data_IF_825426689207
#
_entry.id   IF_825426689207
#
_cell.length_a   1.000
_cell.length_b   1.000
_cell.length_c   1.000
_cell.angle_alpha   90.00
_cell.angle_beta   90.00
_cell.angle_gamma   90.00
#
_symmetry.space_group_name_H-M   'P 1'
#
loop_
_entity.id
_entity.type
_entity.pdbx_description
1 polymer ?
2 non-polymer ?
3 non-polymer ?
4 non-polymer ?
5 non-polymer ?
6 non-polymer ?
7 water ?
#
# COMPACT_ATOMS: atom_id res chain seq x y z
N UNK A 1 11.62 19.00 4.82
CA UNK A 1 10.25 18.47 5.10
C UNK A 1 10.32 16.94 5.13
N UNK A 2 9.34 16.32 5.78
CA UNK A 2 9.14 14.88 5.68
C UNK A 2 7.97 14.64 4.74
N UNK A 3 8.23 13.88 3.68
CA UNK A 3 7.16 13.46 2.76
C UNK A 3 6.88 11.97 2.96
N UNK A 4 5.60 11.67 3.25
CA UNK A 4 5.09 10.32 3.36
C UNK A 4 4.19 10.00 2.18
N UNK A 5 4.52 8.94 1.44
CA UNK A 5 3.69 8.50 0.34
C UNK A 5 3.14 7.11 0.64
N UNK A 6 1.81 6.96 0.52
CA UNK A 6 1.14 5.69 0.27
C UNK A 6 1.74 5.02 -0.96
N UNK A 7 1.60 3.69 -1.04
CA UNK A 7 2.12 2.93 -2.18
C UNK A 7 0.98 2.72 -3.18
N UNK A 8 -0.04 2.02 -2.75
CA UNK A 8 -1.16 1.62 -3.59
C UNK A 8 -1.99 2.81 -4.06
N UNK A 9 -1.93 2.98 -5.40
CA UNK A 9 -2.76 3.91 -6.17
C UNK A 9 -2.23 5.31 -5.90
N UNK A 10 -0.91 5.38 -5.65
CA UNK A 10 -0.21 6.63 -5.43
C UNK A 10 1.15 6.56 -6.08
N UNK A 11 1.97 5.61 -5.68
CA UNK A 11 3.23 5.39 -6.36
C UNK A 11 3.07 4.37 -7.50
N UNK A 12 2.19 3.36 -7.30
CA UNK A 12 1.91 2.35 -8.29
C UNK A 12 0.40 2.29 -8.53
N UNK A 13 -0.01 1.96 -9.78
CA UNK A 13 -1.36 1.48 -10.00
C UNK A 13 -1.37 0.03 -9.55
N UNK A 14 -2.45 -0.41 -8.92
CA UNK A 14 -2.55 -1.77 -8.47
C UNK A 14 -3.99 -2.22 -8.68
N UNK A 15 -4.17 -3.46 -9.15
CA UNK A 15 -5.48 -3.95 -9.47
C UNK A 15 -5.58 -5.43 -9.11
N UNK A 16 -6.34 -5.71 -8.05
CA UNK A 16 -6.55 -7.06 -7.59
C UNK A 16 -7.59 -7.82 -8.43
N UNK A 17 -8.23 -7.18 -9.41
CA UNK A 17 -9.08 -7.95 -10.33
C UNK A 17 -8.29 -8.96 -11.16
N UNK A 18 -7.02 -8.65 -11.45
CA UNK A 18 -6.13 -9.61 -12.07
C UNK A 18 -6.04 -10.91 -11.26
N UNK A 19 -5.99 -10.80 -9.93
CA UNK A 19 -5.90 -11.95 -9.04
C UNK A 19 -7.18 -12.77 -9.16
N UNK A 20 -8.33 -12.09 -9.19
CA UNK A 20 -9.62 -12.76 -9.26
C UNK A 20 -9.68 -13.50 -10.60
N UNK A 21 -9.20 -12.83 -11.66
CA UNK A 21 -9.06 -13.45 -12.96
C UNK A 21 -8.23 -14.73 -12.92
N UNK A 22 -7.13 -14.70 -12.15
CA UNK A 22 -6.25 -15.84 -12.11
C UNK A 22 -6.89 -16.97 -11.32
N UNK A 23 -7.56 -16.64 -10.22
CA UNK A 23 -8.26 -17.66 -9.46
C UNK A 23 -9.43 -18.23 -10.25
N UNK A 24 -10.10 -17.38 -11.06
CA UNK A 24 -11.17 -17.83 -11.93
C UNK A 24 -10.61 -18.79 -12.97
N UNK A 25 -9.43 -18.44 -13.51
CA UNK A 25 -8.76 -19.24 -14.51
C UNK A 25 -8.53 -20.66 -13.98
N UNK A 26 -8.01 -20.76 -12.77
CA UNK A 26 -7.72 -22.04 -12.17
C UNK A 26 -8.98 -22.78 -11.75
N UNK A 27 -9.92 -22.12 -11.07
CA UNK A 27 -11.02 -22.80 -10.40
C UNK A 27 -12.19 -23.01 -11.35
N UNK A 28 -12.27 -22.15 -12.36
CA UNK A 28 -13.40 -22.07 -13.28
C UNK A 28 -14.62 -21.41 -12.62
N UNK A 29 -14.43 -20.84 -11.41
CA UNK A 29 -15.46 -20.10 -10.76
C UNK A 29 -15.67 -18.82 -11.55
N UNK A 30 -16.92 -18.48 -11.95
CA UNK A 30 -17.19 -17.28 -12.72
C UNK A 30 -16.63 -16.06 -12.01
N UNK A 31 -15.97 -15.20 -12.79
CA UNK A 31 -15.33 -14.05 -12.24
C UNK A 31 -16.31 -13.27 -11.37
N UNK A 32 -17.58 -13.19 -11.82
CA UNK A 32 -18.53 -12.29 -11.16
C UNK A 32 -18.80 -12.80 -9.75
N UNK A 33 -18.76 -14.12 -9.54
CA UNK A 33 -18.94 -14.61 -8.20
C UNK A 33 -17.79 -14.15 -7.29
N UNK A 34 -16.56 -14.20 -7.79
CA UNK A 34 -15.41 -13.81 -7.01
C UNK A 34 -15.46 -12.32 -6.74
N UNK A 35 -15.81 -11.52 -7.75
CA UNK A 35 -15.93 -10.10 -7.50
C UNK A 35 -16.94 -9.81 -6.38
N UNK A 36 -18.03 -10.58 -6.30
CA UNK A 36 -19.06 -10.27 -5.34
C UNK A 36 -18.60 -10.68 -3.94
N UNK A 37 -17.89 -11.81 -3.83
CA UNK A 37 -17.55 -12.38 -2.54
C UNK A 37 -16.24 -11.82 -1.95
N UNK A 38 -15.55 -10.94 -2.67
CA UNK A 38 -14.20 -10.48 -2.33
C UNK A 38 -14.23 -9.09 -1.71
N UNK A 39 -13.92 -9.02 -0.41
CA UNK A 39 -14.12 -7.80 0.35
C UNK A 39 -13.11 -7.79 1.50
N UNK A 40 -12.72 -6.58 1.89
CA UNK A 40 -11.59 -6.40 2.79
C UNK A 40 -12.12 -6.11 4.21
N UNK A 41 -12.32 -7.17 5.03
CA UNK A 41 -12.66 -7.04 6.44
C UNK A 41 -11.55 -7.43 7.44
N UNK A 42 -11.94 -8.18 8.48
CA UNK A 42 -11.12 -8.31 9.67
C UNK A 42 -9.86 -9.11 9.32
N UNK A 43 -10.00 -10.12 8.47
CA UNK A 43 -8.88 -11.01 8.17
C UNK A 43 -7.82 -10.21 7.40
N UNK A 44 -8.23 -9.29 6.56
CA UNK A 44 -7.31 -8.34 5.96
C UNK A 44 -6.58 -7.48 7.00
N UNK A 45 -7.32 -6.78 7.88
CA UNK A 45 -6.74 -5.94 8.92
C UNK A 45 -5.70 -6.71 9.72
N UNK A 46 -6.09 -7.92 10.13
CA UNK A 46 -5.17 -8.71 10.93
C UNK A 46 -3.92 -9.07 10.15
N UNK A 47 -4.10 -9.52 8.90
CA UNK A 47 -2.96 -9.90 8.07
C UNK A 47 -2.08 -8.69 7.83
N UNK A 48 -2.67 -7.55 7.50
CA UNK A 48 -1.92 -6.33 7.35
C UNK A 48 -0.99 -6.03 8.55
N UNK A 49 -1.45 -6.39 9.76
CA UNK A 49 -0.78 -6.04 11.00
C UNK A 49 0.10 -7.19 11.46
N UNK A 50 0.16 -8.26 10.66
CA UNK A 50 0.98 -9.41 10.98
C UNK A 50 0.47 -10.25 12.14
N UNK A 51 -0.84 -10.15 12.44
CA UNK A 51 -1.46 -10.79 13.60
C UNK A 51 -1.86 -12.23 13.28
N UNK A 52 -2.02 -12.57 11.99
CA UNK A 52 -2.27 -13.94 11.57
C UNK A 52 -1.35 -14.24 10.41
N UNK A 53 -1.04 -15.51 10.23
CA UNK A 53 -0.11 -16.01 9.24
C UNK A 53 -0.70 -15.88 7.83
N UNK A 54 0.17 -16.07 6.84
CA UNK A 54 -0.23 -16.01 5.43
C UNK A 54 -1.28 -17.08 5.17
N UNK A 55 -1.05 -18.27 5.75
CA UNK A 55 -1.88 -19.43 5.56
C UNK A 55 -3.30 -19.17 6.10
N UNK A 56 -3.37 -18.60 7.33
CA UNK A 56 -4.62 -18.26 7.96
C UNK A 56 -5.37 -17.22 7.15
N UNK A 57 -4.64 -16.23 6.66
CA UNK A 57 -5.24 -15.23 5.79
C UNK A 57 -5.82 -15.89 4.52
N UNK A 58 -5.03 -16.80 3.95
CA UNK A 58 -5.48 -17.49 2.74
C UNK A 58 -6.75 -18.28 3.07
N UNK A 59 -6.71 -18.99 4.20
CA UNK A 59 -7.80 -19.85 4.62
C UNK A 59 -9.05 -18.99 4.81
N UNK A 60 -8.91 -17.80 5.40
CA UNK A 60 -10.09 -17.00 5.63
C UNK A 60 -10.69 -16.54 4.31
N UNK A 61 -9.88 -16.05 3.36
CA UNK A 61 -10.47 -15.55 2.13
C UNK A 61 -11.07 -16.70 1.32
N UNK A 62 -10.43 -17.87 1.33
CA UNK A 62 -10.89 -19.01 0.55
C UNK A 62 -12.22 -19.52 1.10
N UNK A 63 -12.40 -19.42 2.43
CA UNK A 63 -13.65 -19.76 3.10
C UNK A 63 -14.73 -18.78 2.68
N UNK A 64 -14.45 -17.49 2.82
CA UNK A 64 -15.40 -16.51 2.32
C UNK A 64 -15.81 -16.77 0.88
N UNK A 65 -14.88 -17.11 -0.02
CA UNK A 65 -15.19 -16.97 -1.44
C UNK A 65 -15.43 -18.35 -2.04
N UNK A 66 -15.46 -19.38 -1.20
CA UNK A 66 -15.60 -20.76 -1.64
C UNK A 66 -14.55 -21.12 -2.71
N UNK A 67 -13.28 -20.79 -2.40
CA UNK A 67 -12.14 -21.09 -3.27
C UNK A 67 -11.52 -22.39 -2.83
N UNK A 68 -11.60 -23.45 -3.66
CA UNK A 68 -10.99 -24.73 -3.33
C UNK A 68 -9.53 -24.76 -3.77
N UNK A 69 -8.71 -23.94 -3.13
CA UNK A 69 -7.31 -23.74 -3.48
C UNK A 69 -6.43 -24.22 -2.34
N UNK A 70 -5.30 -24.84 -2.65
CA UNK A 70 -4.20 -24.93 -1.71
C UNK A 70 -3.63 -23.54 -1.44
N UNK A 71 -2.79 -23.47 -0.41
CA UNK A 71 -2.08 -22.24 -0.08
C UNK A 71 -1.21 -21.85 -1.26
N UNK A 72 -0.51 -22.83 -1.82
CA UNK A 72 0.36 -22.58 -2.97
C UNK A 72 -0.43 -21.99 -4.15
N UNK A 73 -1.61 -22.57 -4.44
CA UNK A 73 -2.46 -22.06 -5.50
C UNK A 73 -2.98 -20.66 -5.17
N UNK A 74 -3.33 -20.43 -3.90
CA UNK A 74 -3.76 -19.10 -3.52
C UNK A 74 -2.66 -18.09 -3.87
N UNK A 75 -1.47 -18.41 -3.36
CA UNK A 75 -0.30 -17.56 -3.54
C UNK A 75 -0.01 -17.33 -5.02
N UNK A 76 -0.06 -18.44 -5.77
CA UNK A 76 0.18 -18.38 -7.21
C UNK A 76 -0.71 -17.32 -7.84
N UNK A 77 -2.03 -17.32 -7.56
CA UNK A 77 -2.86 -16.25 -8.11
C UNK A 77 -2.62 -14.85 -7.53
N UNK A 78 -2.41 -14.80 -6.20
CA UNK A 78 -2.09 -13.55 -5.51
C UNK A 78 -0.93 -12.87 -6.21
N UNK A 79 0.04 -13.71 -6.63
CA UNK A 79 1.21 -13.20 -7.34
C UNK A 79 0.84 -12.46 -8.63
N UNK A 80 -0.39 -12.62 -9.11
CA UNK A 80 -0.69 -12.14 -10.44
C UNK A 80 -1.11 -10.68 -10.42
N UNK A 81 -1.16 -10.08 -9.24
CA UNK A 81 -1.78 -8.78 -9.10
C UNK A 81 -1.12 -7.78 -10.04
N UNK A 82 -1.97 -6.95 -10.66
CA UNK A 82 -1.46 -5.96 -11.59
C UNK A 82 -0.78 -4.84 -10.83
N UNK A 83 0.49 -4.56 -11.15
CA UNK A 83 1.21 -3.44 -10.59
C UNK A 83 2.03 -2.71 -11.67
N UNK A 84 1.74 -1.43 -11.85
CA UNK A 84 2.49 -0.54 -12.73
C UNK A 84 3.06 0.63 -11.91
N UNK A 85 4.35 0.91 -12.07
CA UNK A 85 4.94 2.11 -11.50
C UNK A 85 4.32 3.36 -12.12
N UNK A 86 4.25 4.44 -11.32
CA UNK A 86 4.01 5.77 -11.86
C UNK A 86 5.35 6.50 -11.89
N UNK A 87 6.06 6.53 -13.05
CA UNK A 87 7.43 7.07 -13.07
C UNK A 87 7.49 8.56 -12.71
N UNK A 88 6.40 9.30 -12.92
CA UNK A 88 6.36 10.70 -12.55
C UNK A 88 6.61 10.81 -11.03
N UNK A 89 5.95 9.95 -10.26
CA UNK A 89 5.97 10.00 -8.81
C UNK A 89 7.32 9.52 -8.31
N UNK A 90 7.87 8.52 -8.97
CA UNK A 90 9.18 8.01 -8.60
C UNK A 90 10.24 9.11 -8.79
N UNK A 91 10.15 9.85 -9.90
CA UNK A 91 11.12 10.90 -10.18
C UNK A 91 11.00 12.04 -9.16
N UNK A 92 9.77 12.45 -8.86
CA UNK A 92 9.51 13.44 -7.83
C UNK A 92 10.13 13.01 -6.51
N UNK A 93 10.00 11.73 -6.16
CA UNK A 93 10.54 11.25 -4.90
C UNK A 93 12.05 11.39 -4.90
N UNK A 94 12.70 11.04 -6.00
CA UNK A 94 14.15 11.14 -6.07
C UNK A 94 14.59 12.60 -5.93
N UNK A 95 13.78 13.51 -6.47
CA UNK A 95 14.14 14.91 -6.58
C UNK A 95 14.07 15.52 -5.18
N UNK A 96 12.98 15.20 -4.46
CA UNK A 96 12.76 15.68 -3.11
C UNK A 96 13.93 15.31 -2.22
N UNK A 97 14.49 14.11 -2.39
CA UNK A 97 15.57 13.65 -1.56
C UNK A 97 16.85 14.45 -1.83
N UNK A 98 17.19 14.62 -3.10
CA UNK A 98 18.42 15.31 -3.47
C UNK A 98 18.33 16.79 -3.08
N UNK A 99 17.12 17.32 -2.89
CA UNK A 99 16.98 18.63 -2.28
C UNK A 99 16.96 18.55 -0.75
N UNK A 100 17.36 17.41 -0.18
CA UNK A 100 17.50 17.30 1.26
C UNK A 100 16.17 17.15 2.02
N UNK A 101 15.03 17.01 1.32
CA UNK A 101 13.84 16.53 1.99
C UNK A 101 13.93 15.03 2.29
N UNK A 102 13.24 14.60 3.35
CA UNK A 102 13.14 13.19 3.76
C UNK A 102 11.90 12.58 3.08
N UNK A 103 12.08 11.40 2.48
CA UNK A 103 11.01 10.78 1.69
C UNK A 103 10.82 9.32 2.11
N UNK A 104 9.60 9.00 2.54
CA UNK A 104 9.35 7.64 2.99
C UNK A 104 8.02 7.15 2.43
N UNK A 105 7.85 5.82 2.54
CA UNK A 105 6.65 5.15 2.07
C UNK A 105 5.97 4.54 3.28
N UNK A 106 4.63 4.62 3.29
CA UNK A 106 3.81 4.01 4.33
C UNK A 106 2.70 3.17 3.70
N UNK A 107 2.75 1.85 3.95
CA UNK A 107 1.91 0.93 3.23
C UNK A 107 1.38 -0.16 4.14
N UNK A 108 0.07 -0.32 4.09
CA UNK A 108 -0.60 -1.51 4.56
C UNK A 108 -0.44 -2.61 3.53
N UNK A 109 0.19 -3.72 3.92
CA UNK A 109 0.62 -4.70 2.95
C UNK A 109 0.04 -6.06 3.28
N UNK A 110 -0.45 -6.69 2.22
CA UNK A 110 -0.80 -8.09 2.30
C UNK A 110 0.16 -8.94 1.47
N UNK A 111 1.43 -8.56 1.39
CA UNK A 111 2.50 -9.40 0.89
C UNK A 111 2.37 -10.72 1.64
N UNK A 112 2.70 -11.84 0.96
CA UNK A 112 2.89 -13.14 1.59
C UNK A 112 4.40 -13.47 1.61
N UNK A 113 4.85 -14.42 2.46
CA UNK A 113 6.24 -14.81 2.46
C UNK A 113 6.67 -15.43 1.12
N UNK A 114 5.70 -15.85 0.29
CA UNK A 114 5.97 -16.54 -0.98
C UNK A 114 5.83 -15.63 -2.19
N UNK A 115 5.53 -14.34 -2.01
CA UNK A 115 5.25 -13.50 -3.18
C UNK A 115 6.26 -12.37 -3.28
N UNK A 116 6.36 -11.84 -4.51
CA UNK A 116 7.15 -10.67 -4.85
C UNK A 116 6.23 -9.47 -4.97
N UNK A 117 6.44 -8.48 -4.09
CA UNK A 117 5.48 -7.43 -3.88
C UNK A 117 6.11 -6.08 -4.16
N UNK A 118 5.30 -5.03 -4.45
CA UNK A 118 5.84 -3.72 -4.81
C UNK A 118 6.89 -3.17 -3.84
N UNK A 119 6.70 -3.40 -2.54
CA UNK A 119 7.64 -2.85 -1.57
C UNK A 119 9.00 -3.50 -1.78
N UNK A 120 9.02 -4.65 -2.47
CA UNK A 120 10.29 -5.34 -2.73
C UNK A 120 10.88 -4.87 -4.07
N UNK A 121 10.21 -3.98 -4.80
CA UNK A 121 10.73 -3.63 -6.12
C UNK A 121 11.93 -2.68 -5.95
N UNK A 122 13.08 -2.96 -6.61
CA UNK A 122 14.26 -2.10 -6.47
C UNK A 122 14.01 -0.63 -6.76
N UNK A 123 13.12 -0.34 -7.71
CA UNK A 123 12.86 1.03 -8.14
C UNK A 123 12.13 1.79 -7.03
N UNK A 124 11.40 1.08 -6.18
CA UNK A 124 10.62 1.74 -5.14
C UNK A 124 11.51 1.88 -3.91
N UNK A 125 12.27 0.83 -3.58
CA UNK A 125 13.22 0.94 -2.50
C UNK A 125 14.24 2.06 -2.74
N UNK A 126 14.79 2.13 -3.98
CA UNK A 126 15.84 3.09 -4.31
C UNK A 126 15.26 4.51 -4.35
N UNK A 127 13.93 4.65 -4.34
CA UNK A 127 13.32 5.97 -4.42
C UNK A 127 12.98 6.55 -3.05
N UNK A 128 13.15 5.76 -1.99
CA UNK A 128 12.67 6.18 -0.69
C UNK A 128 13.81 6.13 0.32
N UNK A 129 13.78 7.05 1.29
CA UNK A 129 14.68 6.94 2.42
C UNK A 129 14.33 5.71 3.25
N UNK A 130 13.03 5.42 3.38
CA UNK A 130 12.61 4.32 4.23
C UNK A 130 11.22 3.90 3.77
N UNK A 131 10.91 2.63 4.00
CA UNK A 131 9.60 2.08 3.69
C UNK A 131 8.99 1.49 4.95
N UNK A 132 7.83 2.02 5.35
CA UNK A 132 7.21 1.57 6.58
C UNK A 132 6.09 0.63 6.18
N UNK A 133 6.07 -0.59 6.74
CA UNK A 133 5.12 -1.61 6.36
C UNK A 133 4.33 -2.09 7.57
N UNK A 134 3.03 -2.21 7.35
CA UNK A 134 2.10 -2.58 8.40
C UNK A 134 2.50 -3.89 9.08
N UNK A 135 2.91 -4.89 8.30
CA UNK A 135 3.10 -6.23 8.87
C UNK A 135 4.28 -6.21 9.85
N UNK A 136 5.29 -5.40 9.51
CA UNK A 136 6.49 -5.29 10.34
C UNK A 136 6.13 -4.53 11.63
N UNK A 137 5.26 -3.53 11.54
CA UNK A 137 4.95 -2.66 12.67
C UNK A 137 3.86 -3.23 13.57
N UNK A 138 3.03 -4.17 13.08
CA UNK A 138 1.86 -4.58 13.86
C UNK A 138 0.81 -3.47 14.00
N UNK A 139 0.81 -2.57 13.02
CA UNK A 139 -0.08 -1.42 12.95
C UNK A 139 -0.51 -1.23 11.48
N UNK A 140 -1.64 -0.57 11.25
CA UNK A 140 -2.04 -0.26 9.89
C UNK A 140 -2.65 1.13 9.84
N UNK A 141 -2.53 1.80 8.68
CA UNK A 141 -3.37 2.99 8.48
C UNK A 141 -4.84 2.57 8.53
N UNK A 142 -5.77 3.39 9.06
CA UNK A 142 -5.53 4.77 9.48
C UNK A 142 -5.28 4.98 10.99
N UNK A 143 -4.87 3.92 11.72
CA UNK A 143 -4.63 4.00 13.15
C UNK A 143 -3.59 5.06 13.51
N UNK A 144 -3.85 5.86 14.55
CA UNK A 144 -3.01 7.01 14.87
C UNK A 144 -1.60 6.52 15.15
N UNK A 145 -1.50 5.31 15.73
CA UNK A 145 -0.21 4.82 16.18
C UNK A 145 0.75 4.64 15.01
N UNK A 146 0.26 4.35 13.79
CA UNK A 146 1.20 4.12 12.70
C UNK A 146 1.76 5.47 12.23
N UNK A 147 0.92 6.52 12.17
CA UNK A 147 1.44 7.83 11.78
C UNK A 147 2.44 8.28 12.85
N UNK A 148 2.07 8.10 14.11
CA UNK A 148 2.95 8.51 15.17
C UNK A 148 4.28 7.75 15.11
N UNK A 149 4.25 6.45 14.80
CA UNK A 149 5.49 5.69 14.67
C UNK A 149 6.42 6.38 13.68
N UNK A 150 5.87 6.84 12.56
CA UNK A 150 6.68 7.46 11.51
C UNK A 150 7.24 8.82 11.95
N UNK A 151 6.39 9.70 12.49
CA UNK A 151 6.88 10.99 13.02
C UNK A 151 7.98 10.74 14.03
N UNK A 152 7.72 9.82 14.96
CA UNK A 152 8.69 9.56 16.00
C UNK A 152 9.98 9.04 15.38
N UNK A 153 9.93 8.03 14.51
CA UNK A 153 11.16 7.41 14.04
C UNK A 153 11.95 8.32 13.10
N UNK A 154 11.28 9.22 12.39
CA UNK A 154 11.95 10.10 11.44
C UNK A 154 12.39 11.41 12.12
N UNK A 155 11.80 11.72 13.29
CA UNK A 155 12.08 12.92 14.06
C UNK A 155 11.50 14.19 13.43
N UNK A 156 10.23 14.15 13.02
CA UNK A 156 9.61 15.34 12.45
C UNK A 156 8.31 15.61 13.19
N UNK A 157 7.89 16.87 13.19
CA UNK A 157 6.62 17.24 13.78
C UNK A 157 5.52 17.09 12.74
N UNK A 158 4.25 16.99 13.18
CA UNK A 158 3.14 16.99 12.25
C UNK A 158 3.23 18.13 11.25
N UNK A 159 3.64 19.30 11.72
CA UNK A 159 3.50 20.50 10.91
C UNK A 159 4.60 20.52 9.84
N UNK A 160 5.64 19.71 10.01
CA UNK A 160 6.68 19.60 9.01
C UNK A 160 6.49 18.34 8.17
N UNK A 161 5.28 17.78 8.15
CA UNK A 161 5.08 16.52 7.47
C UNK A 161 3.95 16.67 6.45
N UNK A 162 4.18 16.11 5.24
CA UNK A 162 3.15 16.05 4.20
C UNK A 162 2.92 14.60 3.81
N UNK A 163 1.66 14.22 3.72
CA UNK A 163 1.26 12.85 3.52
C UNK A 163 0.33 12.79 2.31
N UNK A 164 0.60 11.81 1.43
CA UNK A 164 -0.20 11.54 0.23
C UNK A 164 -0.83 10.16 0.28
N UNK A 165 -2.16 10.09 0.19
CA UNK A 165 -2.88 8.84 0.17
C UNK A 165 -4.21 9.03 -0.55
N UNK A 166 -4.71 7.98 -1.19
CA UNK A 166 -5.93 8.06 -1.96
C UNK A 166 -7.11 7.64 -1.11
N UNK A 167 -6.86 7.14 0.11
CA UNK A 167 -7.93 6.67 0.95
C UNK A 167 -8.31 7.76 1.94
N UNK A 168 -9.61 8.08 2.02
CA UNK A 168 -10.02 9.28 2.73
C UNK A 168 -9.95 9.05 4.23
N UNK A 169 -10.18 7.83 4.69
CA UNK A 169 -10.02 7.51 6.10
C UNK A 169 -8.55 7.66 6.48
N UNK A 170 -7.65 7.25 5.59
CA UNK A 170 -6.23 7.33 5.92
C UNK A 170 -5.88 8.80 6.11
N UNK A 171 -6.43 9.62 5.23
CA UNK A 171 -6.17 11.05 5.23
C UNK A 171 -6.69 11.68 6.54
N UNK A 172 -7.87 11.23 7.00
CA UNK A 172 -8.50 11.72 8.21
C UNK A 172 -7.63 11.35 9.42
N UNK A 173 -7.21 10.07 9.47
CA UNK A 173 -6.35 9.59 10.54
C UNK A 173 -5.08 10.44 10.71
N UNK A 174 -4.49 10.85 9.58
CA UNK A 174 -3.33 11.73 9.62
C UNK A 174 -3.72 13.14 10.07
N UNK A 175 -4.86 13.65 9.61
CA UNK A 175 -5.24 15.02 9.90
C UNK A 175 -5.43 15.22 11.40
N UNK A 176 -6.03 14.22 12.04
CA UNK A 176 -6.27 14.23 13.48
C UNK A 176 -4.99 14.54 14.24
N UNK A 177 -3.80 14.32 13.65
CA UNK A 177 -2.54 14.48 14.39
C UNK A 177 -1.82 15.75 13.93
N UNK A 178 -2.49 16.51 13.05
CA UNK A 178 -1.95 17.74 12.51
C UNK A 178 -0.95 17.52 11.39
N UNK A 179 -1.06 16.38 10.69
CA UNK A 179 -0.26 16.20 9.49
C UNK A 179 -0.95 16.89 8.32
N UNK A 180 -0.15 17.54 7.47
CA UNK A 180 -0.69 18.03 6.21
C UNK A 180 -0.93 16.83 5.28
N UNK A 181 -2.21 16.55 5.02
CA UNK A 181 -2.64 15.37 4.30
C UNK A 181 -3.27 15.76 2.96
N UNK A 182 -2.72 15.22 1.86
CA UNK A 182 -3.18 15.48 0.50
C UNK A 182 -3.89 14.24 -0.05
N UNK A 183 -5.22 14.33 -0.24
CA UNK A 183 -5.98 13.25 -0.84
C UNK A 183 -5.53 13.09 -2.29
N UNK A 184 -5.21 11.87 -2.70
CA UNK A 184 -4.80 11.65 -4.09
C UNK A 184 -6.06 11.31 -4.88
N UNK A 185 -6.48 12.22 -5.77
CA UNK A 185 -7.74 12.03 -6.50
C UNK A 185 -7.48 11.18 -7.74
N UNK A 186 -6.28 11.34 -8.30
CA UNK A 186 -5.90 10.66 -9.52
C UNK A 186 -4.41 10.97 -9.72
N UNK A 187 -3.95 10.75 -10.95
CA UNK A 187 -2.54 10.77 -11.28
C UNK A 187 -1.98 12.18 -11.39
N UNK A 188 -2.83 13.22 -11.33
CA UNK A 188 -2.41 14.60 -11.46
C UNK A 188 -2.14 15.27 -10.11
N UNK A 189 -2.82 14.82 -9.05
CA UNK A 189 -2.71 15.42 -7.73
C UNK A 189 -1.25 15.69 -7.38
N UNK A 190 -0.40 14.67 -7.54
CA UNK A 190 0.95 14.78 -7.03
C UNK A 190 1.82 15.58 -8.00
N UNK A 191 1.82 15.30 -9.32
CA UNK A 191 2.55 16.15 -10.27
C UNK A 191 2.20 17.64 -10.18
N UNK A 192 0.91 17.96 -10.00
CA UNK A 192 0.46 19.32 -9.79
C UNK A 192 1.10 19.91 -8.53
N UNK A 193 0.80 19.32 -7.38
CA UNK A 193 1.33 19.77 -6.10
C UNK A 193 2.80 20.16 -6.24
N UNK A 194 3.58 19.39 -7.00
CA UNK A 194 5.02 19.62 -7.03
C UNK A 194 5.46 20.37 -8.29
N UNK A 195 4.51 20.83 -9.13
CA UNK A 195 4.84 21.40 -10.44
C UNK A 195 5.84 22.56 -10.30
N UNK A 196 5.33 23.70 -9.80
CA UNK A 196 6.10 24.92 -9.55
C UNK A 196 7.27 24.68 -8.59
N UNK A 197 7.08 23.82 -7.58
CA UNK A 197 8.00 23.70 -6.46
C UNK A 197 9.29 22.97 -6.89
N UNK A 198 9.21 22.21 -8.00
CA UNK A 198 10.36 21.52 -8.56
C UNK A 198 10.65 22.04 -9.96
N UNK A 199 9.87 21.59 -10.95
CA UNK A 199 9.87 22.15 -12.31
C UNK A 199 8.84 21.41 -13.18
X LIG B 1 -2.77 -5.61 -0.03
X LIG B 1 -3.63 -4.56 -0.39
X LIG B 1 -1.45 -5.61 -0.80
X LIG B 1 -0.55 -4.63 -0.27
X LIG B 1 -0.05 -3.72 -1.24
X LIG B 1 -0.54 -2.33 -0.97
X LIG B 1 -1.10 -1.69 -2.13
X LIG C 1 11.81 -6.29 -10.75
X LIG C 1 13.14 -6.06 -10.26
X LIG C 1 11.07 -5.07 -11.30
X LIG C 1 10.36 -4.25 -10.34
X LIG C 1 10.08 -5.48 -12.36
X LIG C 1 10.08 -4.59 -13.48
X LIG D 1 13.28 0.80 3.03
X LIG D 1 13.20 0.86 4.46
X LIG D 1 14.71 0.71 2.50
X LIG D 1 14.86 -0.54 1.82
X LIG D 1 15.08 1.84 1.58
X LIG D 1 13.93 2.47 1.03
X LIG E 1 -0.11 -23.60 -9.08
X LIG E 1 0.08 -23.28 -7.70
X LIG E 1 -1.54 -23.39 -9.54
X LIG E 1 -1.58 -22.32 -10.49
X LIG E 1 -2.15 -24.62 -10.19
X LIG E 1 -1.52 -25.82 -9.73
X LIG F 1 -3.72 3.82 -1.55
X LIG G 1 9.09 -11.59 -1.35
X LIG H 1 -1.87 1.13 2.15
X LIG I 1 -0.23 0.29 -0.12
X LIG J 1 -3.85 3.82 17.66
X LIG K 1 -15.26 -24.10 -17.66
#
# INVERSE_FOLDING_TARGET
MLYIFDLGNVIVDIDFNRVLGAWSDLTRIPLASLKKSFHMGEAFHQHERGEISDEAFAEALCHEMALPLSYEQFSHGWQAVFVALRPEVIAIMHKLREQGHRVVVLSNTNRLHTTFWPEEYPEIRDAADHIYLSQDLGMRKPEARIYQHVLQAEGFSPSDTVFFDDNADNIEGANQLGITSILVKDKTTIPDYFAKVLCLEHHHHHH
PEG C1 O1 C2 O2 C3 C4 O4
GOL C1 O1 C2 O2 C3 O3
GOL C1 O1 C2 O2 C3 O3
GOL C1 O1 C2 O2 C3 O3
MG MG
CA CA
CL CL
CL CL
CL CL
CL CL
#
